data_IF_022956064879
#
_entry.id   IF_022956064879
#
_cell.length_a   1.000
_cell.length_b   1.000
_cell.length_c   1.000
_cell.angle_alpha   90.00
_cell.angle_beta   90.00
_cell.angle_gamma   90.00
#
_symmetry.space_group_name_H-M   'P 1'
#
loop_
_entity.id
_entity.type
_entity.pdbx_description
1 polymer ?
#
# COMPACT_ATOMS: atom_id res chain seq x y z
N UNK A 1 16.88 -20.99 12.55
CA UNK A 1 16.30 -21.36 10.48
C UNK A 1 16.74 -19.83 10.75
N UNK A 2 17.44 -19.03 9.58
CA UNK A 2 18.32 -17.98 9.04
C UNK A 2 16.82 -17.31 8.23
N UNK A 3 16.36 -16.81 8.90
CA UNK A 3 14.66 -16.27 7.82
C UNK A 3 14.91 -16.03 6.60
N UNK A 4 13.53 -17.07 5.82
CA UNK A 4 13.78 -17.03 4.22
C UNK A 4 13.27 -15.85 3.97
N UNK A 5 14.10 -14.72 3.73
CA UNK A 5 13.76 -13.60 3.62
C UNK A 5 13.92 -13.59 1.39
N UNK A 6 14.81 -14.54 1.03
CA UNK A 6 14.51 -14.49 -0.35
C UNK A 6 13.34 -15.00 -0.97
N UNK A 7 12.12 -15.60 -0.28
CA UNK A 7 11.04 -15.16 -0.97
C UNK A 7 10.59 -13.89 -0.79
N UNK A 8 10.48 -13.08 -0.36
CA UNK A 8 10.07 -11.70 -0.45
C UNK A 8 10.85 -10.69 -1.53
N UNK A 9 11.49 -11.56 -2.15
CA UNK A 9 12.45 -10.76 -3.39
C UNK A 9 11.94 -11.63 -4.92
N UNK A 10 11.93 -12.64 -4.67
CA UNK A 10 10.97 -13.78 -5.81
C UNK A 10 9.43 -13.15 -6.58
N UNK A 11 8.67 -12.33 -5.27
CA UNK A 11 7.24 -12.63 -5.76
C UNK A 11 7.53 -11.41 -5.98
N UNK A 12 6.37 -11.39 -6.98
CA UNK A 12 5.47 -10.06 -8.33
C UNK A 12 4.95 -9.71 -7.45
N UNK A 13 4.87 -8.12 -7.56
CA UNK A 13 3.65 -6.96 -7.03
C UNK A 13 2.91 -5.81 -7.85
N UNK A 14 2.17 -6.05 -7.83
CA UNK A 14 1.66 -4.35 -8.65
C UNK A 14 1.34 -3.45 -7.32
N UNK A 15 0.93 -2.29 -7.56
CA UNK A 15 0.10 -1.13 -6.83
C UNK A 15 -0.49 -0.14 -7.47
N UNK A 16 -1.73 0.05 -7.10
CA UNK A 16 -2.03 1.68 -7.22
C UNK A 16 -1.85 2.93 -6.38
N UNK A 17 -1.64 3.80 -6.99
CA UNK A 17 -1.41 5.16 -6.04
C UNK A 17 -2.31 6.26 -7.02
N UNK A 18 -3.74 6.74 -6.07
CA UNK A 18 -4.28 7.54 -6.38
C UNK A 18 -3.94 9.41 -5.96
N UNK A 19 -3.86 9.92 -6.52
CA UNK A 19 -4.05 11.52 -6.38
C UNK A 19 -4.94 12.21 -7.17
N UNK A 20 -4.57 13.59 -6.40
CA UNK A 20 -5.45 14.94 -7.29
C UNK A 20 -4.10 16.13 -7.36
N UNK A 21 -5.03 17.18 -7.56
CA UNK A 21 -3.84 18.10 -7.34
C UNK A 21 -3.17 18.90 -9.51
N UNK A 22 -2.74 17.34 -9.34
CA UNK A 22 -2.21 16.90 -11.52
C UNK A 22 -3.61 16.54 -11.92
N UNK A 23 -3.50 17.00 -13.62
CA UNK A 23 -4.32 16.40 -14.26
C UNK A 23 -3.68 14.92 -14.72
N UNK A 24 -4.87 13.78 -15.07
CA UNK A 24 -3.86 12.69 -16.23
C UNK A 24 -2.59 12.74 -16.95
N UNK A 25 -2.61 13.81 -17.69
CA UNK A 25 -2.05 14.10 -18.66
C UNK A 25 -0.62 15.00 -18.11
N UNK A 26 -0.70 15.52 -16.90
CA UNK A 26 0.36 15.60 -15.99
C UNK A 26 1.30 15.14 -15.63
N UNK A 27 0.43 13.64 -14.97
CA UNK A 27 0.88 12.64 -14.36
C UNK A 27 1.37 12.01 -15.38
N UNK A 28 1.13 11.53 -16.33
CA UNK A 28 1.52 11.00 -17.01
C UNK A 28 2.94 11.51 -17.48
N UNK A 29 3.06 12.69 -17.97
CA UNK A 29 4.32 13.45 -18.38
C UNK A 29 5.68 12.79 -17.76
N UNK A 30 5.08 13.57 -16.27
CA UNK A 30 6.07 12.82 -15.10
C UNK A 30 6.65 11.76 -15.11
N UNK A 31 5.94 10.99 -15.13
CA UNK A 31 6.19 9.61 -14.98
C UNK A 31 6.69 9.12 -16.37
N UNK A 32 6.54 9.30 -17.41
CA UNK A 32 7.22 9.25 -19.00
C UNK A 32 8.93 9.58 -18.88
N UNK A 33 8.79 11.17 -17.70
CA UNK A 33 10.45 11.59 -17.85
C UNK A 33 11.34 10.16 -16.97
N UNK A 34 10.94 10.15 -15.68
CA UNK A 34 11.61 9.09 -15.17
C UNK A 34 11.67 7.54 -15.83
N UNK A 35 10.48 7.46 -16.76
CA UNK A 35 10.74 6.19 -16.92
C UNK A 35 11.36 6.06 -18.73
N UNK A 36 12.12 7.25 -18.96
CA UNK A 36 12.87 7.76 -20.18
C UNK A 36 12.10 7.44 -21.26
N UNK A 37 10.99 7.53 -21.51
CA UNK A 37 10.15 6.59 -22.04
C UNK A 37 8.91 7.80 -22.62
N UNK A 38 7.76 7.92 -23.41
CA UNK A 38 7.02 8.60 -23.74
C UNK A 38 5.24 7.94 -23.19
N UNK A 39 4.35 9.06 -22.97
CA UNK A 39 3.28 8.92 -22.67
C UNK A 39 2.12 8.94 -23.77
N UNK A 40 1.45 7.77 -24.29
CA UNK A 40 0.50 7.63 -25.14
C UNK A 40 -1.43 7.59 -24.84
N UNK A 41 -1.88 8.38 -25.00
CA UNK A 41 -3.28 8.42 -24.78
C UNK A 41 -4.47 7.62 -25.28
N UNK A 42 -4.75 6.27 -24.59
CA UNK A 42 -5.34 5.59 -25.04
C UNK A 42 -6.68 5.98 -25.17
N UNK A 43 -7.21 6.42 -24.38
CA UNK A 43 -8.71 6.79 -24.36
C UNK A 43 -9.77 6.24 -23.93
N UNK A 44 -10.76 6.06 -24.26
CA UNK A 44 -11.87 4.85 -23.46
C UNK A 44 -12.19 5.76 -22.61
N UNK A 45 -13.22 4.49 -21.50
CA UNK A 45 -13.89 4.67 -20.02
C UNK A 45 -13.15 5.68 -19.11
N UNK A 46 -11.67 5.27 -19.08
CA UNK A 46 -10.78 5.82 -18.44
C UNK A 46 -9.76 6.80 -18.79
N UNK A 47 -10.36 6.89 -19.84
CA UNK A 47 -9.13 8.28 -20.14
C UNK A 47 -7.45 8.03 -20.39
N UNK A 48 -6.99 7.03 -20.40
CA UNK A 48 -6.28 6.09 -20.25
C UNK A 48 -5.18 6.93 -20.50
N UNK A 49 -4.05 6.41 -19.87
CA UNK A 49 -2.58 7.46 -20.25
C UNK A 49 -1.69 5.94 -20.55
N UNK A 50 -0.98 5.19 -21.10
CA UNK A 50 0.16 4.12 -20.85
C UNK A 50 1.54 4.64 -20.89
N UNK A 51 2.82 4.46 -20.42
CA UNK A 51 3.87 4.89 -20.67
C UNK A 51 4.93 3.34 -20.68
N UNK A 52 5.63 3.08 -21.30
CA UNK A 52 6.23 1.82 -21.20
C UNK A 52 7.98 2.01 -20.23
N UNK A 53 7.90 1.27 -19.95
CA UNK A 53 9.38 0.86 -19.37
C UNK A 53 10.48 0.84 -19.88
N UNK A 54 11.72 0.45 -19.19
CA UNK A 54 13.03 -0.03 -20.36
C UNK A 54 12.64 -1.44 -20.47
N UNK A 55 11.92 -2.24 -19.71
CA UNK A 55 11.54 -3.94 -19.79
C UNK A 55 10.30 -4.11 -20.80
N UNK A 56 9.54 -2.96 -21.94
CA UNK A 56 8.54 -3.03 -22.05
C UNK A 56 7.24 -3.10 -21.47
N UNK A 57 7.23 -2.97 -20.17
CA UNK A 57 5.83 -3.31 -19.14
C UNK A 57 5.24 -1.60 -19.23
N UNK A 58 3.96 -2.24 -19.57
CA UNK A 58 3.06 -1.18 -19.27
C UNK A 58 2.79 -0.07 -17.86
N UNK A 59 3.13 1.23 -17.58
CA UNK A 59 2.37 1.45 -16.52
C UNK A 59 1.18 2.38 -16.95
N UNK A 60 0.04 2.96 -15.95
CA UNK A 60 -1.13 3.04 -16.82
C UNK A 60 -1.69 4.59 -15.36
N UNK A 61 -2.01 5.63 -16.55
CA UNK A 61 -2.73 6.68 -15.49
C UNK A 61 -3.92 6.64 -15.95
N UNK A 62 -4.79 6.13 -15.05
CA UNK A 62 -6.27 5.99 -15.36
C UNK A 62 -7.16 6.84 -14.43
N UNK A 63 -8.60 7.24 -15.00
CA UNK A 63 -9.49 7.91 -14.19
C UNK A 63 -9.99 7.01 -13.14
N UNK A 64 -10.26 7.31 -11.83
CA UNK A 64 -11.03 7.03 -11.03
C UNK A 64 -12.18 7.75 -10.49
N UNK A 65 -13.52 7.34 -10.63
CA UNK A 65 -14.61 7.20 -10.28
C UNK A 65 -14.71 7.77 -8.94
N UNK A 66 -13.75 7.76 -7.90
CA UNK A 66 -14.19 7.95 -5.91
C UNK A 66 -13.64 8.77 -5.49
N UNK A 67 -12.32 9.83 -6.34
CA UNK A 67 -11.52 10.60 -5.66
C UNK A 67 -12.35 12.03 -6.09
N UNK A 68 -11.83 12.61 -5.15
CA UNK A 68 -12.60 14.39 -5.01
C UNK A 68 -11.49 15.04 -5.56
N UNK A 69 -11.70 15.88 -6.37
CA UNK A 69 -10.91 16.44 -7.16
C UNK A 69 -10.76 18.08 -6.63
N UNK A 70 -9.47 18.26 -6.61
CA UNK A 70 -8.59 19.90 -6.66
C UNK A 70 -8.02 20.01 -7.79
N UNK A 71 -7.67 21.23 -8.03
CA UNK A 71 -6.60 22.08 -9.15
C UNK A 71 -5.55 22.05 -8.67
N UNK A 72 -4.26 22.87 -9.45
CA UNK A 72 -3.08 23.19 -8.47
C UNK A 72 -2.81 23.97 -7.52
N UNK A 73 -3.91 24.85 -7.39
CA UNK A 73 -4.02 26.08 -6.34
C UNK A 73 -4.51 25.26 -5.14
N UNK A 74 -5.37 24.45 -5.17
CA UNK A 74 -5.17 23.60 -4.11
C UNK A 74 -7.40 23.83 -3.92
N UNK A 75 -7.72 24.57 -4.78
CA UNK A 75 -9.28 24.72 -4.88
C UNK A 75 -10.11 23.35 -5.73
N UNK A 76 -10.99 22.95 -4.67
CA UNK A 76 -12.16 21.97 -5.26
C UNK A 76 -12.52 22.35 -7.11
N UNK A 77 -12.40 21.07 -7.52
CA UNK A 77 -12.87 21.53 -8.79
C UNK A 77 -14.03 19.97 -9.64
N UNK A 78 -14.91 20.39 -10.29
CA UNK A 78 -15.65 19.46 -10.62
C UNK A 78 -15.22 18.99 -12.02
N UNK A 79 -13.96 19.10 -12.69
CA UNK A 79 -13.40 18.61 -13.67
C UNK A 79 -12.26 17.61 -13.57
N UNK A 80 -12.94 16.31 -13.90
CA UNK A 80 -12.12 14.84 -13.49
C UNK A 80 -11.32 14.26 -14.42
N UNK A 81 -10.66 15.29 -14.76
CA UNK A 81 -9.22 15.41 -15.13
C UNK A 81 -7.97 15.41 -14.30
N UNK A 82 -8.18 15.58 -13.22
CA UNK A 82 -7.67 16.02 -11.38
C UNK A 82 -8.11 14.76 -10.72
N UNK A 83 -8.88 13.84 -11.45
CA UNK A 83 -8.85 12.03 -10.78
C UNK A 83 -7.73 11.36 -11.53
N UNK A 84 -6.89 10.68 -10.95
CA UNK A 84 -5.89 10.29 -11.08
C UNK A 84 -5.40 9.13 -10.57
N UNK A 85 -5.42 7.84 -10.83
CA UNK A 85 -4.67 6.65 -10.63
C UNK A 85 -3.90 6.03 -11.19
N UNK A 86 -2.50 5.85 -10.71
CA UNK A 86 -1.26 5.11 -12.03
C UNK A 86 -1.35 3.79 -11.16
N UNK A 87 -0.79 3.20 -12.11
CA UNK A 87 -1.69 1.69 -12.21
C UNK A 87 -0.36 1.27 -12.54
N UNK A 88 0.96 0.31 -11.58
CA UNK A 88 1.90 -0.33 -12.61
C UNK A 88 1.90 -1.75 -12.98
N UNK A 89 2.70 -2.08 -13.82
CA UNK A 89 2.68 -3.30 -14.34
C UNK A 89 3.01 -4.25 -13.00
N UNK A 90 3.50 -5.50 -12.84
CA UNK A 90 4.00 -6.61 -12.27
C UNK A 90 5.45 -5.90 -12.31
N UNK A 91 5.76 -5.79 -11.52
CA UNK A 91 6.92 -5.27 -10.64
C UNK A 91 7.54 -6.50 -9.63
N UNK A 92 9.17 -6.30 -9.74
CA UNK A 92 9.66 -7.07 -8.62
C UNK A 92 10.71 -6.35 -7.96
N UNK A 93 10.84 -7.27 -6.61
CA UNK A 93 11.50 -6.54 -5.60
C UNK A 93 12.50 -5.71 -6.03
N UNK A 94 13.66 -5.81 -7.14
CA UNK A 94 14.27 -5.04 -8.05
C UNK A 94 13.94 -3.88 -8.03
N UNK A 95 12.62 -3.50 -8.31
CA UNK A 95 12.53 -2.03 -9.11
C UNK A 95 11.57 -1.05 -8.16
N UNK A 96 11.66 -1.33 -6.89
CA UNK A 96 11.43 -0.68 -6.08
C UNK A 96 12.14 0.66 -5.81
N UNK A 97 13.05 1.01 -6.04
CA UNK A 97 14.07 2.04 -6.77
C UNK A 97 13.24 2.68 -7.79
N UNK A 98 13.13 2.19 -8.48
CA UNK A 98 12.01 3.01 -9.62
C UNK A 98 10.91 3.61 -9.28
N UNK A 99 10.06 2.22 -8.69
CA UNK A 99 9.00 3.25 -8.10
C UNK A 99 8.81 4.40 -7.03
N UNK A 100 9.95 3.77 -6.59
CA UNK A 100 10.00 5.23 -5.80
C UNK A 100 10.70 6.37 -6.45
N UNK A 101 11.20 6.46 -7.35
CA UNK A 101 11.18 7.54 -8.48
C UNK A 101 9.84 8.18 -8.76
N UNK A 102 9.17 7.21 -9.71
CA UNK A 102 7.81 7.33 -9.52
C UNK A 102 6.71 8.46 -9.00
N UNK A 103 7.40 7.99 -7.33
CA UNK A 103 6.15 8.78 -6.61
C UNK A 103 7.02 10.12 -6.48
N UNK A 104 8.04 10.06 -5.90
CA UNK A 104 8.71 11.17 -6.13
C UNK A 104 8.42 12.42 -7.08
N UNK A 105 8.34 11.63 -8.35
CA UNK A 105 8.08 12.69 -9.72
C UNK A 105 6.95 13.07 -9.60
N UNK A 106 5.82 12.04 -9.37
CA UNK A 106 4.03 12.91 -8.96
C UNK A 106 4.41 13.97 -7.79
N UNK A 107 4.57 13.94 -6.67
CA UNK A 107 5.04 14.38 -5.72
C UNK A 107 5.16 16.07 -6.16
N UNK A 108 6.64 15.84 -7.13
CA UNK A 108 7.33 17.30 -7.47
C UNK A 108 6.71 17.57 -8.44
N UNK A 109 5.72 17.26 -9.05
CA UNK A 109 4.50 17.45 -10.40
C UNK A 109 3.03 18.46 -9.56
N UNK A 110 3.05 18.18 -8.73
CA UNK A 110 2.26 18.96 -7.72
C UNK A 110 0.94 17.85 -6.76
N UNK A 111 1.20 16.75 -7.29
CA UNK A 111 -0.05 15.99 -6.90
C UNK A 111 0.10 15.97 -5.40
N UNK A 112 -1.49 15.69 -5.23
CA UNK A 112 -1.66 15.25 -3.44
C UNK A 112 -2.43 14.11 -3.22
N UNK A 113 -2.23 13.88 -2.25
CA UNK A 113 -3.15 12.38 -2.14
C UNK A 113 -3.62 12.44 -0.30
N UNK A 114 -4.65 11.98 -0.15
CA UNK A 114 -5.06 11.90 1.52
C UNK A 114 -6.73 11.09 1.54
N UNK A 115 -6.87 10.86 2.80
CA UNK A 115 -8.23 10.37 2.86
C UNK A 115 -9.13 11.36 2.36
N UNK A 116 -9.44 12.45 2.90
CA UNK A 116 -10.26 13.47 2.58
C UNK A 116 -10.47 13.71 1.09
N UNK A 117 -9.24 13.23 0.09
CA UNK A 117 -9.75 13.16 -1.66
C UNK A 117 -10.09 11.89 -1.64
N UNK A 118 -10.46 10.91 -0.67
CA UNK A 118 -10.79 9.61 -0.75
C UNK A 118 -9.68 9.02 -1.74
N UNK A 119 -8.45 9.19 -1.77
CA UNK A 119 -7.14 8.73 -2.36
C UNK A 119 -7.20 7.10 -1.23
N UNK A 120 -6.24 6.20 -1.90
CA UNK A 120 -6.00 5.37 -1.57
C UNK A 120 -4.69 4.67 -1.84
N UNK A 121 -3.99 3.68 -1.36
CA UNK A 121 -2.90 2.41 -2.14
C UNK A 121 -3.48 1.60 -2.03
N UNK A 122 -3.49 0.61 -3.66
CA UNK A 122 -3.79 -0.66 -3.14
C UNK A 122 -2.27 -1.63 -3.81
N UNK A 123 -2.29 -2.81 -3.15
CA UNK A 123 -0.84 -3.57 -3.20
C UNK A 123 -1.69 -4.81 -3.86
N UNK A 124 -1.28 -5.55 -5.04
CA UNK A 124 -1.59 -6.55 -5.64
C UNK A 124 0.15 -7.44 -5.35
N UNK A 125 -0.04 -8.50 -4.77
CA UNK A 125 0.64 -9.53 -4.59
C UNK A 125 -0.07 -11.20 -5.56
N UNK A 126 1.61 -11.24 -6.25
CA UNK A 126 0.92 -12.74 -7.37
C UNK A 126 1.27 -13.40 -6.33
N UNK A 127 0.34 -14.47 -6.76
CA UNK A 127 0.30 -16.06 -5.52
C UNK A 127 -0.03 -16.88 -6.83
N UNK A 128 0.70 -17.29 -7.60
CA UNK A 128 0.69 -18.23 -8.39
C UNK A 128 0.80 -19.66 -7.70
N UNK A 129 1.99 -19.52 -6.41
CA UNK A 129 2.66 -20.93 -5.87
C UNK A 129 1.85 -20.91 -4.61
N UNK A 130 0.44 -20.26 -4.69
CA UNK A 130 -0.25 -20.63 -3.51
C UNK A 130 -1.61 -22.05 -3.47
N UNK A 131 -1.38 -22.48 -2.28
CA UNK A 131 -2.20 -23.78 -1.82
C UNK A 131 -3.39 -22.93 -1.16
N UNK A 132 -4.18 -23.91 -1.13
CA UNK A 132 -5.63 -23.51 0.10
C UNK A 132 -4.59 -23.41 1.77
N UNK A 133 -3.72 -23.67 2.00
CA UNK A 133 -3.02 -23.99 3.03
C UNK A 133 -2.61 -22.61 3.46
N UNK A 134 -2.05 -22.24 2.18
CA UNK A 134 -0.79 -20.81 2.52
C UNK A 134 -2.32 -19.34 1.78
N UNK A 135 -3.21 -20.01 1.59
CA UNK A 135 -4.63 -18.67 1.13
C UNK A 135 -5.23 -18.94 2.65
N UNK A 136 -5.22 -19.95 3.41
CA UNK A 136 -5.89 -20.17 4.40
C UNK A 136 -4.83 -19.35 6.04
N UNK A 137 -3.71 -19.40 5.56
CA UNK A 137 -2.78 -18.66 6.60
C UNK A 137 -2.87 -17.29 6.12
N UNK A 138 -2.90 -16.92 5.18
CA UNK A 138 -2.97 -15.27 4.60
C UNK A 138 -4.07 -14.71 5.27
N UNK A 139 -5.10 -15.56 5.47
CA UNK A 139 -6.35 -15.15 5.64
C UNK A 139 -6.16 -14.66 7.73
N UNK A 140 -5.72 -16.04 7.86
CA UNK A 140 -5.21 -16.20 9.41
C UNK A 140 -4.39 -14.85 9.90
N UNK A 141 -3.51 -14.53 9.35
CA UNK A 141 -2.50 -13.83 9.61
C UNK A 141 -3.17 -12.29 9.43
N UNK A 142 -3.93 -11.97 8.67
CA UNK A 142 -4.20 -10.53 8.47
C UNK A 142 -5.49 -10.53 9.58
N UNK A 143 -6.34 -11.93 9.98
CA UNK A 143 -6.99 -11.87 10.91
C UNK A 143 -6.54 -11.51 12.25
N UNK A 144 -5.18 -11.91 12.59
CA UNK A 144 -4.66 -12.34 13.85
C UNK A 144 -4.37 -11.03 14.22
N UNK A 145 -3.48 -10.18 13.03
CA UNK A 145 -3.02 -8.78 13.08
C UNK A 145 -4.06 -7.76 12.87
N UNK A 146 -4.78 -7.81 12.90
CA UNK A 146 -6.24 -6.89 11.87
C UNK A 146 -6.13 -5.24 12.71
N UNK A 147 -6.02 -5.27 14.20
CA UNK A 147 -6.17 -4.32 15.19
C UNK A 147 -4.83 -3.70 15.00
N UNK A 148 -3.73 -4.66 14.81
CA UNK A 148 -2.27 -3.87 14.95
C UNK A 148 -2.41 -3.24 13.14
N UNK A 149 -2.95 -3.65 12.52
CA UNK A 149 -2.38 -3.39 10.93
C UNK A 149 -3.42 -1.54 10.81
N UNK A 150 -4.17 -2.06 11.25
CA UNK A 150 -5.38 -0.82 11.42
C UNK A 150 -4.34 0.41 12.08
N UNK A 151 -3.80 0.22 13.43
CA UNK A 151 -3.33 1.04 14.20
C UNK A 151 -2.06 1.45 13.34
N UNK A 152 -0.99 0.54 12.90
CA UNK A 152 0.20 0.97 12.36
C UNK A 152 0.33 1.60 10.50
N UNK A 153 -0.79 0.94 10.02
CA UNK A 153 -1.08 1.16 8.56
C UNK A 153 -2.36 3.26 8.76
N UNK A 154 -2.46 3.10 10.12
CA UNK A 154 -3.22 4.95 10.65
C UNK A 154 -4.54 4.69 9.72
N UNK A 155 -5.29 3.15 9.17
CA UNK A 155 -6.31 3.54 8.61
C UNK A 155 -7.39 4.32 8.35
N UNK A 156 -7.64 5.37 7.64
CA UNK A 156 -8.59 6.05 7.70
C UNK A 156 -9.87 5.77 7.82
N UNK A 157 -10.96 6.12 9.00
CA UNK A 157 -11.97 5.46 9.01
C UNK A 157 -13.14 6.27 7.77
N UNK A 158 -12.65 6.73 7.03
CA UNK A 158 -13.76 7.52 6.10
C UNK A 158 -13.08 6.39 5.12
N UNK A 159 -12.49 5.57 4.97
CA UNK A 159 -12.05 4.69 4.18
C UNK A 159 -12.63 3.19 4.93
N UNK A 160 -13.45 3.11 5.31
CA UNK A 160 -13.75 1.98 6.00
C UNK A 160 -15.05 1.30 5.43
N UNK A 161 -15.32 1.91 4.07
CA UNK A 161 -16.57 1.23 3.24
C UNK A 161 -15.81 0.93 1.85
N UNK A 162 -14.55 1.09 1.89
CA UNK A 162 -13.97 0.22 0.77
C UNK A 162 -13.31 -0.56 1.04
N UNK A 163 -12.59 -0.73 1.96
CA UNK A 163 -11.57 -1.59 2.79
C UNK A 163 -12.14 -1.70 4.38
N UNK A 164 -13.12 -2.66 4.73
CA UNK A 164 -13.93 -3.20 5.63
C UNK A 164 -12.75 -4.37 6.10
N UNK A 165 -12.43 -4.45 7.73
CA UNK A 165 -12.27 -5.54 8.19
C UNK A 165 -12.41 -6.98 7.65
N UNK A 166 -12.05 -8.61 8.02
CA UNK A 166 -12.15 -9.33 7.06
C UNK A 166 -13.77 -10.10 7.95
N UNK A 167 -14.74 -10.63 6.87
CA UNK A 167 -15.59 -11.18 7.57
C UNK A 167 -15.57 -12.07 7.81
N UNK A 168 -15.98 -12.33 9.30
CA UNK A 168 -16.30 -13.19 10.59
C UNK A 168 -16.59 -14.28 10.34
N UNK A 169 -18.22 -14.27 9.22
CA UNK A 169 -18.44 -15.45 8.98
C UNK A 169 -17.51 -16.09 8.06
N UNK A 170 -16.89 -15.77 7.02
CA UNK A 170 -16.27 -16.47 5.98
C UNK A 170 -14.51 -16.96 7.32
N UNK A 171 -14.71 -16.20 8.16
CA UNK A 171 -13.04 -16.57 8.84
C UNK A 171 -13.08 -17.49 10.08
N UNK A 172 -14.84 -18.02 10.73
CA UNK A 172 -15.26 -18.86 11.53
C UNK A 172 -15.49 -19.91 10.00
N UNK A 173 -16.14 -19.78 9.25
CA UNK A 173 -16.51 -21.36 8.94
C UNK A 173 -14.87 -21.69 7.94
N UNK A 174 -14.09 -20.74 7.63
CA UNK A 174 -12.49 -21.23 7.10
C UNK A 174 -11.76 -22.14 8.17
N UNK A 175 -12.18 -21.78 9.18
CA UNK A 175 -11.46 -22.04 10.55
C UNK A 175 -12.07 -23.35 11.13
N UNK A 176 -12.94 -23.55 11.06
CA UNK A 176 -14.18 -24.74 11.08
C UNK A 176 -14.11 -25.98 10.27
N UNK A 177 -13.89 -25.90 9.09
CA UNK A 177 -13.86 -26.49 8.13
C UNK A 177 -12.60 -26.83 7.46
N UNK A 178 -11.58 -25.92 7.40
CA UNK A 178 -10.36 -26.02 7.31
C UNK A 178 -10.11 -26.95 5.82
N UNK A 179 -10.99 -26.20 4.28
CA UNK A 179 -11.02 -26.39 3.01
C UNK A 179 -9.31 -27.05 2.79
N UNK A 180 -9.29 -27.64 1.98
CA UNK A 180 -8.14 -28.46 1.34
C UNK A 180 -8.13 -28.33 -0.18
N UNK A 181 -9.36 -27.40 -0.90
CA UNK A 181 -9.31 -26.76 -2.39
C UNK A 181 -9.09 -25.15 -2.48
N UNK A 182 -8.79 -25.21 -3.53
CA UNK A 182 -9.22 -23.29 -3.48
C UNK A 182 -10.59 -23.26 -3.60
N UNK A 183 -11.35 -24.15 -4.61
CA UNK A 183 -12.76 -23.67 -4.94
C UNK A 183 -13.54 -24.14 -3.47
N UNK A 184 -13.39 -25.16 -2.54
CA UNK A 184 -13.65 -24.74 -1.36
C UNK A 184 -14.27 -23.17 -0.77
N UNK A 185 -12.61 -22.85 -0.92
CA UNK A 185 -12.23 -21.03 -0.23
C UNK A 185 -12.92 -20.23 -1.05
N UNK A 186 -13.30 -20.67 -2.12
CA UNK A 186 -13.88 -19.31 -3.01
C UNK A 186 -15.44 -19.86 -2.97
N UNK A 187 -16.08 -20.63 -2.71
CA UNK A 187 -17.42 -21.18 -2.08
C UNK A 187 -17.49 -20.44 -0.69
N UNK A 188 -16.79 -20.55 0.09
CA UNK A 188 -16.71 -20.06 1.53
C UNK A 188 -17.12 -18.40 1.09
N UNK A 189 -15.81 -17.86 0.65
CA UNK A 189 -15.59 -16.22 0.23
C UNK A 189 -16.67 -15.67 -0.15
N UNK A 190 -17.50 -16.21 -1.48
CA UNK A 190 -18.50 -16.01 -1.86
C UNK A 190 -20.11 -16.17 -1.27
N UNK A 191 -20.05 -16.98 0.08
CA UNK A 191 -21.29 -17.47 0.77
C UNK A 191 -21.96 -18.19 -0.42
N UNK A 192 -21.59 -18.94 -1.25
CA UNK A 192 -22.72 -19.56 -2.15
C UNK A 192 -21.93 -19.96 -3.43
N UNK A 193 -22.50 -19.35 -4.62
CA UNK A 193 -21.81 -19.23 -5.80
C UNK A 193 -20.49 -18.62 -6.45
N UNK A 194 -19.78 -19.11 -7.02
CA UNK A 194 -18.96 -18.02 -7.38
C UNK A 194 -19.52 -16.74 -8.03
N UNK A 195 -18.54 -15.82 -7.62
CA UNK A 195 -18.91 -14.28 -8.54
C UNK A 195 -17.45 -14.03 -9.09
N UNK A 196 -16.47 -14.88 -9.22
CA UNK A 196 -14.93 -14.34 -9.82
C UNK A 196 -15.34 -13.02 -10.61
N UNK A 197 -16.37 -13.56 -12.06
CA UNK A 197 -16.05 -12.96 -13.37
C UNK A 197 -16.75 -11.81 -13.07
N UNK A 198 -17.55 -11.55 -11.62
CA UNK A 198 -18.19 -9.92 -11.47
C UNK A 198 -16.97 -8.95 -11.49
N UNK A 199 -16.88 -8.02 -11.89
CA UNK A 199 -15.43 -6.92 -11.55
C UNK A 199 -16.28 -6.22 -10.48
N UNK A 200 -17.28 -5.62 -10.46
CA UNK A 200 -17.91 -4.86 -9.42
C UNK A 200 -18.58 -5.74 -8.23
N UNK A 201 -17.95 -6.73 -7.82
CA UNK A 201 -18.10 -7.35 -6.90
C UNK A 201 -18.56 -7.36 -5.09
N UNK A 202 -19.29 -7.11 -3.83
CA UNK A 202 -19.15 -6.37 -3.11
C UNK A 202 -18.17 -6.86 -2.36
N UNK A 203 -17.89 -8.38 -2.39
CA UNK A 203 -16.74 -8.89 -1.75
C UNK A 203 -15.26 -8.37 -1.66
N UNK A 204 -15.26 -7.59 -2.56
CA UNK A 204 -13.94 -6.66 -3.05
C UNK A 204 -13.60 -5.90 -2.04
N UNK A 205 -14.79 -5.73 -0.73
CA UNK A 205 -14.05 -4.30 -0.33
C UNK A 205 -13.91 -4.75 1.05
N UNK A 206 -13.14 -5.61 1.06
CA UNK A 206 -12.16 -6.25 2.65
C UNK A 206 -10.75 -5.46 2.49
N UNK A 207 -10.66 -5.04 3.72
CA UNK A 207 -8.73 -5.06 3.54
C UNK A 207 -7.59 -5.91 2.71
N UNK A 208 -7.99 -7.58 2.95
CA UNK A 208 -7.63 -8.60 2.25
C UNK A 208 -8.46 -8.57 1.42
N UNK A 209 -8.61 -8.52 0.24
CA UNK A 209 -9.38 -8.55 -0.77
C UNK A 209 -8.88 -10.36 -1.58
N UNK A 210 -9.79 -11.12 -1.64
CA UNK A 210 -9.42 -12.51 -2.35
C UNK A 210 -10.75 -12.64 -3.74
N UNK A 211 -11.32 -11.57 -4.10
CA UNK A 211 -11.78 -11.69 -5.32
C UNK A 211 -11.07 -11.70 -6.53
N UNK A 212 -9.49 -10.68 -6.07
CA UNK A 212 -8.70 -10.65 -6.85
C UNK A 212 -8.29 -11.67 -7.26
N UNK A 213 -7.69 -12.63 -5.88
CA UNK A 213 -7.11 -14.11 -6.42
C UNK A 213 -8.28 -14.70 -7.19
N UNK A 214 -9.34 -14.64 -6.65
CA UNK A 214 -10.22 -15.71 -7.84
C UNK A 214 -10.39 -15.69 -9.38
N UNK A 215 -10.50 -14.22 -9.48
CA UNK A 215 -10.65 -13.52 -10.64
C UNK A 215 -9.32 -13.60 -11.55
N UNK A 216 -8.42 -13.51 -10.82
CA UNK A 216 -6.93 -13.41 -11.69
C UNK A 216 -5.34 -13.63 -10.88
N UNK A 217 -5.27 -14.61 -10.09
CA UNK A 217 -4.29 -15.59 -9.03
C UNK A 217 -3.96 -14.65 -8.51
N UNK A 218 -3.91 -13.14 -8.25
CA UNK A 218 -3.27 -12.39 -7.17
C UNK A 218 -4.29 -11.53 -6.29
N UNK A 219 -3.93 -11.33 -4.65
CA UNK A 219 -4.49 -11.09 -3.73
C UNK A 219 -4.73 -9.65 -3.55
N UNK A 220 -5.01 -8.96 -2.98
CA UNK A 220 -5.11 -7.12 -2.93
C UNK A 220 -5.11 -7.18 -1.62
N UNK A 221 -3.89 -5.87 -0.94
CA UNK A 221 -4.06 -5.34 0.29
C UNK A 221 -4.66 -4.34 -0.17
N UNK A 222 -5.74 -3.30 0.69
CA UNK A 222 -6.49 -2.52 0.49
C UNK A 222 -6.40 -0.99 2.01
N UNK A 223 -5.96 -1.96 2.69
CA UNK A 223 -5.71 -1.25 4.00
C UNK A 223 -4.76 0.11 3.77
N UNK A 224 -3.27 -0.37 2.81
CA UNK A 224 -2.53 1.10 2.90
C UNK A 224 -3.26 2.37 2.58
N UNK A 225 -2.78 3.18 3.52
CA UNK A 225 -3.38 4.57 3.31
C UNK A 225 -2.77 5.27 2.02
N UNK A 226 -3.10 5.90 1.69
CA UNK A 226 -3.17 7.17 0.43
C UNK A 226 -1.45 7.54 1.53
N UNK A 227 -0.47 7.58 0.19
CA UNK A 227 0.80 8.49 0.57
C UNK A 227 1.45 8.96 -0.48
N UNK A 228 2.60 9.50 -0.95
CA UNK A 228 3.35 9.94 -2.01
C UNK A 228 4.58 10.15 -1.61
N UNK A 229 4.76 9.51 0.12
CA UNK A 229 5.83 9.44 0.48
C UNK A 229 6.38 7.81 -0.16
N UNK A 230 7.93 7.81 -1.27
CA UNK A 230 8.26 7.24 -1.31
C UNK A 230 8.95 5.93 -0.35
N UNK A 231 9.22 6.60 0.89
CA UNK A 231 9.48 5.52 2.01
C UNK A 231 8.17 4.75 2.94
N UNK A 232 7.22 5.80 2.38
CA UNK A 232 6.21 4.76 3.29
C UNK A 232 5.55 3.51 2.13
N UNK A 233 5.68 4.17 1.33
CA UNK A 233 5.17 3.21 -0.35
C UNK A 233 5.94 2.04 -0.05
N UNK A 234 7.46 2.34 0.08
CA UNK A 234 8.67 0.79 0.08
C UNK A 234 8.04 0.48 1.42
N UNK A 235 7.68 1.08 2.89
CA UNK A 235 7.45 0.10 3.81
C UNK A 235 6.08 -0.78 3.85
N UNK A 236 5.08 -0.01 3.04
CA UNK A 236 3.86 -0.88 2.89
C UNK A 236 3.93 -2.71 1.97
N UNK A 237 4.78 -2.17 0.89
CA UNK A 237 5.01 -2.98 -0.13
C UNK A 237 6.39 -4.44 1.24
N UNK A 238 6.67 -3.86 1.64
CA UNK A 238 7.79 -4.81 2.24
C UNK A 238 7.10 -5.44 3.29
N UNK A 239 5.84 -4.86 4.33
CA UNK A 239 5.33 -5.59 4.89
C UNK A 239 3.71 -6.46 3.70
N UNK A 240 3.39 -5.78 2.92
CA UNK A 240 2.96 -7.00 1.80
C UNK A 240 3.49 -8.46 1.63
N UNK A 241 4.63 -8.11 0.92
CA UNK A 241 5.68 -9.39 0.67
C UNK A 241 6.04 -9.58 1.84
N UNK A 242 6.34 -9.66 2.97
CA UNK A 242 6.64 -10.64 4.18
C UNK A 242 5.67 -10.99 4.70
N UNK A 243 3.88 -10.68 4.71
CA UNK A 243 3.14 -11.46 4.91
C UNK A 243 2.71 -12.38 4.10
N UNK A 244 2.78 -11.85 2.87
CA UNK A 244 2.66 -13.18 1.40
C UNK A 244 3.77 -14.35 1.52
N UNK A 245 5.07 -13.95 2.15
CA UNK A 245 6.24 -15.16 2.21
C UNK A 245 5.98 -16.05 3.64
N UNK A 246 4.99 -15.05 4.66
CA UNK A 246 4.69 -15.61 5.72
C UNK A 246 3.69 -17.13 5.70
N UNK A 247 2.56 -16.49 4.59
CA UNK A 247 1.54 -17.59 4.56
C UNK A 247 2.14 -18.46 3.10
N UNK A 248 3.05 -18.65 2.83
CA UNK A 248 3.52 -19.78 2.19
C UNK A 248 3.99 -20.64 2.75
N UNK A 249 5.18 -19.90 3.78
CA UNK A 249 6.63 -20.79 4.12
C UNK A 249 6.10 -21.31 5.58
N UNK A 250 4.64 -20.97 6.44
CA UNK A 250 4.42 -21.67 7.69
C UNK A 250 3.37 -22.92 7.56
N UNK A 251 3.52 -23.41 8.21
CA UNK A 251 2.72 -24.51 8.34
C UNK A 251 1.27 -24.31 8.68
N UNK A 252 1.41 -23.38 9.52
CA UNK A 252 0.00 -23.50 9.73
C UNK A 252 0.14 -21.50 10.73
N UNK A 253 -0.73 -20.50 10.69
CA UNK A 253 -1.33 -19.48 11.03
C UNK A 253 -2.55 -19.50 12.24
N UNK A 254 -2.24 -18.98 13.25
CA UNK A 254 -3.70 -18.74 14.37
C UNK A 254 -4.40 -17.62 14.01
N UNK A 255 -5.57 -17.44 13.31
CA UNK A 255 -6.88 -16.53 13.48
C UNK A 255 -6.43 -15.64 14.56
N UNK A 256 -6.45 -16.29 15.90
CA UNK A 256 -6.25 -15.44 16.87
C UNK A 256 -5.99 -13.98 17.30
N UNK A 257 -6.96 -13.38 17.56
CA UNK A 257 -6.04 -11.66 17.34
C UNK A 257 -4.56 -11.42 18.70
N UNK A 258 -3.56 -11.35 18.24
CA UNK A 258 -2.71 -11.27 19.11
C UNK A 258 -2.93 -9.27 20.36
N UNK A 259 -3.01 -10.33 21.04
CA UNK A 259 -3.09 -8.98 22.47
C UNK A 259 -1.41 -9.23 22.54
N UNK A 260 -1.00 -7.59 22.08
CA UNK A 260 0.43 -7.54 22.64
C UNK A 260 0.52 -6.89 24.19
N UNK A 261 0.62 -7.31 25.10
CA UNK A 261 0.93 -6.43 26.79
C UNK A 261 1.65 -5.17 26.48
N UNK A 262 1.73 -4.80 25.73
CA UNK A 262 3.12 -3.68 25.11
C UNK A 262 2.72 -2.61 24.27
N UNK A 263 1.93 -2.15 24.25
CA UNK A 263 1.47 -0.72 23.61
C UNK A 263 0.44 -0.03 24.86
N UNK A 264 1.59 1.04 25.11
CA UNK A 264 1.48 1.79 25.88
C UNK A 264 0.66 2.45 27.47
N UNK A 265 1.10 1.19 28.42
CA UNK A 265 0.64 1.82 29.94
C UNK A 265 1.78 2.57 30.81
N UNK A 266 1.84 3.76 30.20
CA UNK A 266 2.94 4.74 31.19
C UNK A 266 1.24 5.65 31.24
N UNK A 267 1.04 5.58 32.17
CA UNK A 267 0.54 6.46 33.06
C UNK A 267 1.17 8.02 32.50
N UNK A 268 -0.09 9.10 32.36
CA UNK A 268 0.38 10.75 31.96
C UNK A 268 0.40 11.19 33.34
N UNK A 269 2.17 10.76 33.65
CA UNK A 269 2.20 11.80 34.68
C UNK A 269 2.15 13.24 33.90
N UNK A 270 1.43 14.45 34.03
CA UNK A 270 1.32 15.88 34.02
C UNK A 270 2.24 16.37 34.82
N UNK A 271 3.67 16.37 34.13
CA UNK A 271 4.73 17.28 35.08
C UNK A 271 4.56 18.48 33.93
N UNK A 272 4.37 19.91 34.91
CA UNK A 272 3.92 21.41 34.54
C UNK A 272 5.84 21.74 33.87
N UNK A 273 6.26 21.14 32.61
CA UNK A 273 7.72 21.72 32.57
C UNK A 273 7.33 23.32 32.20
N UNK A 274 8.01 24.30 32.87
CA UNK A 274 8.22 25.41 33.29
C UNK A 274 9.11 26.04 31.94
N UNK A 275 9.01 27.54 31.50
CA UNK A 275 9.62 27.72 30.12
C UNK A 275 11.38 28.16 30.62
N UNK A 276 11.61 27.65 31.78
CA UNK A 276 12.82 28.04 32.07
C UNK A 276 14.14 26.87 31.69
N UNK A 277 13.92 25.64 31.48
CA UNK A 277 14.60 25.00 31.37
C UNK A 277 15.05 24.00 29.81
N UNK A 278 14.68 25.24 28.92
CA UNK A 278 14.82 24.79 27.34
C UNK A 278 15.83 25.47 26.70
N UNK A 279 16.41 26.39 27.48
CA UNK A 279 17.43 27.36 27.14
C UNK A 279 19.26 26.98 27.67
N UNK A 280 19.07 25.85 28.46
CA UNK A 280 20.23 25.27 28.74
C UNK A 280 20.69 24.21 27.82
N UNK A 281 19.91 23.38 27.11
CA UNK A 281 20.44 22.14 26.62
C UNK A 281 20.15 22.53 25.13
N UNK A 282 19.83 23.60 24.21
CA UNK A 282 20.61 24.44 23.10
C UNK A 282 21.58 24.89 22.91
N UNK A 283 22.52 25.39 23.94
CA UNK A 283 24.16 25.68 23.45
C UNK A 283 24.67 24.84 24.06
N UNK A 284 24.67 23.50 24.37
CA UNK A 284 25.77 22.42 24.39
C UNK A 284 25.88 21.77 23.05
N UNK A 285 24.50 21.77 21.83
CA UNK A 285 24.85 21.37 20.85
C UNK A 285 25.66 22.10 19.79
N UNK A 286 25.56 23.50 19.85
CA UNK A 286 26.02 23.91 18.61
C UNK A 286 27.56 24.11 18.91
N UNK A 287 28.58 24.40 20.46
CA UNK A 287 29.78 24.26 20.06
C UNK A 287 30.37 22.84 19.73
N UNK A 288 30.17 21.53 19.81
CA UNK A 288 30.74 20.40 19.27
C UNK A 288 30.95 20.47 17.38
N UNK A 289 29.65 21.26 16.75
CA UNK A 289 29.71 21.18 15.32
C UNK A 289 30.68 22.12 14.98
N UNK A 290 31.20 22.96 15.74
CA UNK A 290 32.17 24.15 14.72
C UNK A 290 33.91 23.49 15.25
N UNK A 291 34.07 23.08 16.13
CA UNK A 291 35.46 21.97 16.16
C UNK A 291 35.63 20.90 15.41
N UNK A 292 34.79 19.90 14.87
CA UNK A 292 35.04 19.25 13.76
C UNK A 292 35.10 19.96 12.18
N UNK A 293 34.52 20.67 12.15
CA UNK A 293 34.85 21.45 10.33
C UNK A 293 36.20 22.13 10.36
N UNK A 294 36.55 22.90 11.46
CA UNK A 294 37.85 23.41 11.24
C UNK A 294 39.13 22.06 11.16
N UNK A 295 38.80 20.92 11.26
CA UNK A 295 40.35 20.16 11.41
C UNK A 295 40.79 19.41 10.11
N UNK A 296 39.85 19.74 9.07
CA UNK A 296 39.88 19.44 7.54
C UNK A 296 40.56 19.86 6.48
N UNK A 297 41.17 21.12 6.44
CA UNK A 297 41.39 21.72 5.99
C UNK A 297 42.81 22.88 6.15
N UNK A 298 43.61 21.49 6.35
CA UNK A 298 45.22 21.60 6.61
C UNK A 298 46.07 20.51 5.71
N UNK A 299 45.54 19.82 4.50
CA UNK A 299 46.53 18.90 4.27
C UNK A 299 46.24 19.04 2.75
N UNK A 300 46.96 19.65 1.60
CA UNK A 300 47.26 19.89 0.50
C UNK A 300 47.59 21.34 0.03
#
# INVERSE_FOLDING_TARGET
MSGNYEGIKTRGYGIEIECTGITRNQAAKAVAKVLESYAVNEGGPYDKYTIKDNKDRKWSIVYDGSIRCIDRNRNTTSSRLYSVELNSPVLSYEDIPMLQEVVRTLRKAGAVTGAEYKCGIHIHISADDFDARSLRNLVNIFASKEDFLWEALQVSSMRSGYCEKVDQRFLSELNKKKPKTIEEIERLWYNGESRRNYHYDSSRYRALNLHSYFSGRHFEIRCCNSSLHAGVIRSYLTLALAISNAAVTKKYCSPKVSRSDNILSAPAEESEVTPDEILEDCESEFEEEETEEMGMELSM
#
